data_IF_447740398627
#
_entry.id   IF_447740398627
#
_cell.length_a   1.000
_cell.length_b   1.000
_cell.length_c   1.000
_cell.angle_alpha   90.00
_cell.angle_beta   90.00
_cell.angle_gamma   90.00
#
_symmetry.space_group_name_H-M   'P 1'
#
loop_
_entity.id
_entity.type
_entity.pdbx_description
1 polymer ?
#
# COMPACT_ATOMS: atom_id res chain seq x y z
N UNK A 1 -41.28 55.74 14.58
CA UNK A 1 -40.29 55.33 14.61
C UNK A 1 -39.37 55.93 13.81
N UNK A 2 -37.84 56.59 13.90
CA UNK A 2 -37.12 57.50 12.91
C UNK A 2 -36.63 57.03 12.30
N UNK A 3 -36.87 57.83 10.90
CA UNK A 3 -35.80 57.12 9.51
C UNK A 3 -35.05 57.19 9.36
N UNK A 4 -33.99 57.91 10.50
CA UNK A 4 -32.36 58.15 10.39
C UNK A 4 -32.20 57.03 11.29
N UNK A 5 -32.74 56.21 11.81
CA UNK A 5 -32.19 55.13 12.35
C UNK A 5 -32.11 53.80 11.81
N UNK A 6 -32.63 53.86 10.52
CA UNK A 6 -32.98 52.51 10.16
C UNK A 6 -31.84 52.43 8.68
N UNK A 7 -31.14 54.48 8.56
CA UNK A 7 -29.66 54.05 7.31
C UNK A 7 -28.99 53.78 7.79
N UNK A 8 -28.85 54.38 9.45
CA UNK A 8 -27.13 53.50 10.12
C UNK A 8 -27.28 52.18 9.80
N UNK A 9 -27.66 51.76 10.36
CA UNK A 9 -27.73 49.94 10.51
C UNK A 9 -27.30 49.17 8.60
N UNK A 10 -27.74 50.14 7.53
CA UNK A 10 -27.46 50.07 6.10
C UNK A 10 -26.26 49.82 5.63
N UNK A 11 -25.74 51.06 6.51
CA UNK A 11 -24.21 51.42 5.96
C UNK A 11 -23.11 50.59 6.40
N UNK A 12 -23.65 49.79 7.46
CA UNK A 12 -22.08 48.88 8.67
C UNK A 12 -22.06 47.69 7.54
N UNK A 13 -22.94 47.12 6.67
CA UNK A 13 -22.98 45.55 6.22
C UNK A 13 -22.18 45.45 5.08
N UNK A 14 -21.29 46.64 4.70
CA UNK A 14 -20.53 46.20 3.22
C UNK A 14 -19.24 46.25 3.66
N UNK A 15 -18.61 45.46 4.50
CA UNK A 15 -17.20 45.29 4.85
C UNK A 15 -17.07 43.99 4.90
N UNK A 16 -16.93 43.49 3.94
CA UNK A 16 -16.17 41.81 3.33
C UNK A 16 -14.90 41.91 3.29
N UNK A 17 -14.55 41.60 4.48
CA UNK A 17 -12.70 41.33 4.63
C UNK A 17 -12.47 40.02 3.85
N UNK A 18 -11.84 40.31 2.61
CA UNK A 18 -11.21 39.34 2.16
C UNK A 18 -9.88 38.44 3.14
N UNK A 19 -10.02 37.90 3.74
CA UNK A 19 -8.96 36.88 4.25
C UNK A 19 -8.59 35.81 3.02
N UNK A 20 -7.37 36.79 2.65
CA UNK A 20 -6.13 35.86 1.67
C UNK A 20 -5.59 34.41 1.60
N UNK A 21 -6.04 33.22 1.76
CA UNK A 21 -5.66 31.95 2.42
C UNK A 21 -4.14 31.60 1.69
N UNK A 22 -3.21 32.08 2.24
CA UNK A 22 -1.84 31.62 2.00
C UNK A 22 -2.14 30.10 1.31
N UNK A 23 -2.13 29.63 0.45
CA UNK A 23 -2.04 27.79 -0.07
C UNK A 23 -0.99 27.85 -0.32
N UNK A 24 0.05 26.51 0.22
CA UNK A 24 1.10 26.33 0.51
C UNK A 24 1.31 25.60 -0.90
N UNK A 25 1.84 25.75 -1.67
CA UNK A 25 1.77 25.07 -2.99
C UNK A 25 2.64 23.76 -2.62
N UNK A 26 2.13 22.31 -3.24
CA UNK A 26 2.77 20.93 -3.02
C UNK A 26 4.00 21.18 -3.39
N UNK A 27 4.97 20.29 -3.40
CA UNK A 27 6.28 19.97 -3.97
C UNK A 27 6.15 19.22 -5.36
N UNK A 28 6.38 20.39 -6.38
CA UNK A 28 6.38 19.77 -7.31
C UNK A 28 7.86 19.22 -7.87
N UNK A 29 8.02 18.04 -8.41
CA UNK A 29 9.10 17.34 -8.72
C UNK A 29 9.32 18.73 -10.05
N UNK A 30 11.39 19.12 -9.97
CA UNK A 30 11.53 19.60 -10.32
C UNK A 30 11.41 21.11 -10.10
N UNK A 31 10.84 21.35 -9.15
CA UNK A 31 11.01 22.63 -8.45
C UNK A 31 12.59 22.88 -7.74
N UNK A 32 12.20 24.84 -8.12
CA UNK A 32 13.57 25.15 -7.25
C UNK A 32 13.53 25.04 -5.50
N UNK A 33 12.59 24.33 -5.62
CA UNK A 33 12.45 23.54 -3.91
C UNK A 33 12.93 21.93 -3.77
N UNK A 34 13.36 21.48 -4.88
CA UNK A 34 13.36 19.90 -4.88
C UNK A 34 15.34 19.40 -4.78
N UNK A 35 14.89 18.53 -3.13
CA UNK A 35 15.91 18.63 -3.29
C UNK A 35 17.22 17.80 -3.99
N UNK A 36 18.38 18.48 -4.44
CA UNK A 36 19.09 17.82 -5.35
C UNK A 36 19.87 16.85 -4.21
N UNK A 37 20.10 15.29 -5.17
CA UNK A 37 20.82 14.76 -4.69
C UNK A 37 21.52 13.63 -5.42
N UNK A 38 22.96 13.45 -5.27
CA UNK A 38 23.88 13.04 -6.31
C UNK A 38 23.13 11.67 -6.87
N UNK A 39 23.24 10.91 -7.89
CA UNK A 39 23.32 9.74 -8.41
C UNK A 39 23.87 8.29 -7.62
N UNK A 40 24.82 8.41 -7.07
CA UNK A 40 25.56 7.58 -6.34
C UNK A 40 24.32 7.76 -4.42
N UNK A 41 23.96 8.68 -4.36
CA UNK A 41 23.43 8.79 -3.01
C UNK A 41 21.87 7.90 -3.65
N UNK A 42 21.31 8.53 -4.79
CA UNK A 42 20.37 8.28 -5.32
C UNK A 42 20.46 6.46 -4.80
N UNK A 43 21.20 5.59 -5.77
CA UNK A 43 21.39 4.63 -5.69
C UNK A 43 21.27 3.64 -5.10
N UNK A 44 21.97 4.15 -3.81
CA UNK A 44 22.45 3.68 -2.47
C UNK A 44 21.53 4.13 -1.66
N UNK A 45 20.44 4.34 -1.52
CA UNK A 45 19.56 4.65 -0.68
C UNK A 45 17.75 4.61 -1.44
N UNK A 46 17.97 4.08 -2.54
CA UNK A 46 16.82 4.03 -3.15
C UNK A 46 17.14 1.80 -3.90
N UNK A 47 15.61 1.47 -3.70
CA UNK A 47 15.63 0.16 -3.45
C UNK A 47 15.65 -0.27 -5.01
N UNK A 48 16.69 -0.32 -5.95
CA UNK A 48 16.94 -1.06 -7.42
C UNK A 48 16.47 -2.28 -8.01
N UNK A 49 15.57 -2.04 -8.77
CA UNK A 49 14.80 -3.55 -8.79
C UNK A 49 16.06 -4.74 -8.70
N UNK A 50 17.07 -4.83 -8.64
CA UNK A 50 18.08 -5.78 -8.62
C UNK A 50 17.91 -6.00 -6.92
N UNK A 51 17.80 -4.59 -6.17
CA UNK A 51 18.13 -4.88 -4.56
C UNK A 51 16.83 -5.44 -4.18
N UNK A 52 15.50 -4.79 -4.73
CA UNK A 52 14.64 -5.99 -4.28
C UNK A 52 14.56 -6.99 -4.62
N UNK A 53 14.47 -7.62 -5.97
CA UNK A 53 14.66 -8.53 -6.03
C UNK A 53 15.80 -9.58 -5.06
N UNK A 54 16.87 -9.06 -5.10
CA UNK A 54 17.92 -10.02 -4.01
C UNK A 54 17.17 -10.09 -2.50
N UNK A 55 16.78 -8.93 -1.78
CA UNK A 55 16.32 -9.06 -0.48
C UNK A 55 14.73 -10.06 -0.67
N UNK A 56 13.93 -9.76 -1.55
CA UNK A 56 13.17 -10.75 -1.99
C UNK A 56 13.67 -12.36 -2.05
N UNK A 57 14.43 -12.61 -2.67
CA UNK A 57 14.97 -13.89 -2.50
C UNK A 57 15.72 -14.13 -1.52
N UNK A 58 16.25 -12.87 -0.42
CA UNK A 58 17.31 -13.42 0.52
C UNK A 58 15.92 -13.58 1.89
N UNK A 59 14.82 -12.40 1.88
CA UNK A 59 13.93 -12.94 2.80
C UNK A 59 13.49 -14.64 2.42
N UNK A 60 13.26 -14.97 1.58
CA UNK A 60 12.32 -15.95 1.35
C UNK A 60 13.47 -17.24 1.40
N UNK A 61 14.64 -17.05 1.67
CA UNK A 61 15.89 -17.92 1.95
C UNK A 61 16.16 -17.88 4.08
N UNK A 62 15.12 -16.75 4.26
CA UNK A 62 15.64 -16.79 5.98
C UNK A 62 14.09 -17.68 6.10
N UNK A 63 12.81 -17.37 5.25
CA UNK A 63 11.82 -17.81 6.01
C UNK A 63 11.83 -19.31 5.37
N UNK A 64 13.17 -19.82 5.41
CA UNK A 64 13.10 -21.12 4.73
C UNK A 64 13.94 -21.98 5.57
N UNK A 65 14.42 -21.18 6.54
CA UNK A 65 15.63 -21.59 7.54
C UNK A 65 15.48 -21.76 8.91
N UNK A 66 14.46 -21.82 9.85
CA UNK A 66 14.28 -22.37 11.57
C UNK A 66 13.89 -23.47 11.54
N UNK A 67 14.19 -24.31 10.59
CA UNK A 67 14.67 -25.88 10.89
C UNK A 67 15.36 -26.76 10.52
N UNK A 68 16.59 -26.58 11.23
CA UNK A 68 17.80 -27.57 11.17
C UNK A 68 17.09 -28.42 11.79
N UNK A 69 17.70 -30.04 11.29
CA UNK A 69 18.50 -30.74 11.86
C UNK A 69 19.84 -31.43 11.30
N UNK A 70 20.42 -31.26 12.31
CA UNK A 70 21.73 -31.83 12.04
C UNK A 70 21.63 -33.57 11.76
N UNK A 71 21.92 -33.94 10.65
CA UNK A 71 21.86 -35.29 10.13
C UNK A 71 21.60 -35.86 9.07
N UNK A 72 22.47 -36.19 8.03
CA UNK A 72 21.93 -37.28 7.53
C UNK A 72 21.02 -38.08 6.75
N UNK A 73 21.07 -38.14 5.67
CA UNK A 73 19.98 -39.31 4.50
C UNK A 73 18.87 -39.26 4.81
N UNK A 74 17.97 -39.07 3.68
CA UNK A 74 16.50 -39.91 2.68
C UNK A 74 15.83 -38.56 2.89
N UNK A 75 15.49 -37.87 1.49
CA UNK A 75 14.50 -37.04 1.43
C UNK A 75 13.00 -37.28 1.84
N UNK A 76 12.65 -36.29 2.98
CA UNK A 76 11.38 -35.93 2.60
C UNK A 76 11.21 -34.38 3.15
N UNK A 77 11.25 -33.49 2.57
CA UNK A 77 10.83 -32.33 2.52
C UNK A 77 9.64 -31.86 3.21
N UNK A 78 9.50 -31.71 4.90
CA UNK A 78 8.57 -31.34 5.55
C UNK A 78 8.13 -29.99 5.24
N UNK A 79 7.35 -29.71 4.48
CA UNK A 79 6.80 -28.15 4.18
C UNK A 79 6.11 -27.70 5.27
N UNK A 80 6.99 -27.25 6.25
CA UNK A 80 5.70 -26.66 7.18
C UNK A 80 4.43 -25.94 6.40
N UNK A 81 3.45 -26.04 6.81
CA UNK A 81 2.40 -25.71 6.31
C UNK A 81 1.95 -24.19 6.31
N UNK A 82 1.56 -23.29 5.20
CA UNK A 82 2.03 -21.99 5.63
C UNK A 82 0.79 -21.65 5.46
N UNK A 83 0.92 -20.69 7.48
CA UNK A 83 0.24 -20.55 8.40
C UNK A 83 -0.42 -19.20 7.58
N UNK A 84 -1.82 -19.09 7.99
CA UNK A 84 -2.31 -17.73 7.68
C UNK A 84 -1.73 -16.64 8.69
N UNK A 85 -1.17 -15.35 8.26
CA UNK A 85 -0.62 -14.05 9.24
C UNK A 85 -1.87 -13.05 8.79
N UNK A 86 -2.21 -12.17 10.02
CA UNK A 86 -3.04 -10.80 9.79
C UNK A 86 -1.64 -10.05 10.00
N UNK A 87 -1.91 -9.44 8.69
CA UNK A 87 -1.46 -8.09 8.32
C UNK A 87 -2.05 -6.60 8.22
N UNK A 88 -2.18 -5.73 9.53
CA UNK A 88 -2.71 -4.30 9.12
C UNK A 88 -1.65 -3.43 8.25
N UNK A 89 -2.70 -3.03 7.44
CA UNK A 89 -2.52 -2.31 6.14
C UNK A 89 -2.89 -0.87 6.23
N UNK A 90 -2.00 0.21 6.57
CA UNK A 90 -1.72 1.45 6.76
C UNK A 90 -1.87 2.44 5.69
N UNK A 91 -2.90 3.56 5.69
CA UNK A 91 -2.82 4.73 4.09
C UNK A 91 -1.27 4.66 3.82
N UNK A 92 -0.99 4.93 2.73
CA UNK A 92 -0.37 4.71 1.62
C UNK A 92 0.85 3.65 1.64
N UNK A 93 0.25 2.40 2.13
CA UNK A 93 0.87 1.49 2.56
C UNK A 93 0.65 0.50 0.83
N UNK A 94 1.60 -0.61 0.60
CA UNK A 94 1.34 -1.14 -0.20
C UNK A 94 1.60 -2.78 0.13
N UNK A 95 0.66 -3.64 -0.21
CA UNK A 95 0.98 -4.96 0.22
C UNK A 95 0.44 -5.84 -0.85
N UNK A 96 2.62 -6.16 -1.26
CA UNK A 96 2.32 -7.72 -2.66
C UNK A 96 2.71 -8.63 -1.91
N UNK A 97 1.19 -9.81 -2.77
CA UNK A 97 1.84 -10.37 -3.00
C UNK A 97 3.29 -11.24 -3.22
N UNK A 98 3.56 -12.50 -2.61
CA UNK A 98 4.61 -13.27 -3.43
C UNK A 98 3.96 -14.06 -4.71
N UNK A 99 4.87 -15.19 -5.15
CA UNK A 99 3.96 -16.40 -6.17
C UNK A 99 3.75 -17.13 -5.54
N UNK A 100 1.75 -17.65 -5.71
CA UNK A 100 1.32 -18.50 -4.88
C UNK A 100 0.76 -17.88 -3.49
N UNK A 101 0.53 -16.75 -3.64
CA UNK A 101 0.50 -16.23 -1.91
C UNK A 101 -1.48 -16.35 -1.91
N UNK A 102 -1.74 -15.78 -0.99
CA UNK A 102 -3.16 -15.58 -1.06
C UNK A 102 -3.94 -14.58 0.33
N UNK A 103 -4.46 -14.16 0.08
CA UNK A 103 -5.16 -13.18 0.42
C UNK A 103 -6.53 -12.93 0.80
N UNK A 104 -7.17 -12.47 1.96
CA UNK A 104 -7.84 -12.38 2.37
C UNK A 104 -8.33 -11.05 3.19
N UNK A 105 -9.27 -9.78 2.44
CA UNK A 105 -9.35 -8.57 3.29
C UNK A 105 -10.80 -9.01 4.12
N UNK A 106 -10.70 -8.57 5.45
CA UNK A 106 -11.61 -8.71 6.32
C UNK A 106 -11.53 -7.69 6.69
N UNK A 107 -11.48 -6.83 6.94
CA UNK A 107 -11.95 -5.04 6.92
C UNK A 107 -11.26 -3.96 6.32
N UNK A 108 -11.89 -2.65 6.11
CA UNK A 108 -11.45 -1.71 4.96
C UNK A 108 -11.56 -1.51 4.08
N UNK A 109 -11.43 -0.79 3.25
CA UNK A 109 -11.42 -1.08 1.27
C UNK A 109 -10.46 -0.57 0.93
N UNK A 110 -9.79 -2.08 -0.32
CA UNK A 110 -8.57 -1.77 -0.81
C UNK A 110 -8.86 -1.98 -2.08
N UNK A 111 -7.57 -1.42 -3.27
CA UNK A 111 -7.85 -1.65 -4.46
C UNK A 111 -6.77 -2.60 -4.96
N UNK A 112 -6.79 -3.34 -5.92
CA UNK A 112 -6.40 -4.32 -6.45
C UNK A 112 -5.33 -3.11 -7.01
N UNK A 113 -4.04 -4.16 -6.73
CA UNK A 113 -2.61 -3.30 -7.52
C UNK A 113 -2.45 -4.43 -8.27
N UNK A 114 -1.69 -4.44 -9.56
CA UNK A 114 -0.93 -5.11 -11.02
C UNK A 114 0.11 -4.58 -11.78
N UNK A 115 1.19 -4.98 -12.16
CA UNK A 115 1.76 -4.42 -13.02
C UNK A 115 2.07 -5.16 -14.05
N UNK A 116 1.11 -5.73 -14.64
CA UNK A 116 0.55 -6.00 -15.88
C UNK A 116 -0.80 -6.07 -16.65
N UNK A 117 -1.00 -6.87 -17.37
CA UNK A 117 -2.51 -6.51 -17.89
C UNK A 117 -3.69 -7.20 -17.77
N UNK A 118 -2.81 -8.39 -16.36
CA UNK A 118 -3.39 -9.25 -15.64
C UNK A 118 -4.33 -8.84 -14.61
N UNK A 119 -5.48 -8.85 -14.14
CA UNK A 119 -6.12 -8.47 -12.75
C UNK A 119 -5.56 -9.52 -11.39
N UNK A 120 -6.19 -9.24 -10.70
CA UNK A 120 -6.23 -10.64 -9.53
C UNK A 120 -7.18 -11.84 -9.42
N UNK A 121 -6.83 -13.00 -9.41
CA UNK A 121 -8.38 -13.72 -9.54
C UNK A 121 -8.76 -13.63 -8.08
N UNK A 122 -10.11 -13.58 -8.23
CA UNK A 122 -10.86 -13.57 -7.02
C UNK A 122 -12.08 -14.71 -7.34
N UNK A 123 -11.44 -15.77 -6.50
CA UNK A 123 -12.08 -17.57 -6.39
C UNK A 123 -13.20 -17.12 -5.68
N UNK A 124 -13.82 -16.47 -4.82
CA UNK A 124 -14.92 -16.35 -4.48
C UNK A 124 -16.27 -15.45 -5.37
N UNK A 125 -15.48 -14.29 -6.05
CA UNK A 125 -16.52 -14.00 -6.69
C UNK A 125 -16.34 -14.12 -7.97
N UNK A 126 -15.51 -15.25 -8.75
CA UNK A 126 -15.45 -15.96 -10.02
C UNK A 126 -15.47 -14.92 -11.19
N UNK A 127 -14.10 -14.36 -10.90
CA UNK A 127 -13.62 -12.85 -11.75
C UNK A 127 -12.38 -12.62 -11.75
N UNK A 128 -11.45 -11.90 -12.37
CA UNK A 128 -10.16 -11.68 -12.51
C UNK A 128 -10.55 -10.06 -11.92
N UNK A 129 -9.60 -9.58 -11.13
CA UNK A 129 -9.72 -8.38 -10.72
C UNK A 129 -8.64 -7.37 -11.07
N UNK A 130 -8.89 -5.88 -12.46
CA UNK A 130 -8.03 -5.65 -12.81
C UNK A 130 -7.56 -4.87 -12.02
N UNK A 131 -6.42 -3.99 -12.02
CA UNK A 131 -5.81 -2.66 -11.23
C UNK A 131 -6.75 -1.39 -11.04
N UNK A 132 -6.94 -1.19 -9.92
CA UNK A 132 -7.75 -0.15 -9.54
C UNK A 132 -9.40 -0.80 -9.02
N UNK A 133 -9.45 -1.60 -9.08
CA UNK A 133 -11.05 -2.33 -8.85
C UNK A 133 -10.84 -2.91 -7.31
N UNK A 134 -11.71 -2.37 -6.41
CA UNK A 134 -11.93 -2.35 -5.22
C UNK A 134 -12.46 -3.51 -5.14
N UNK A 135 -11.66 -4.18 -3.43
CA UNK A 135 -11.94 -5.50 -3.35
C UNK A 135 -12.68 -6.00 -2.23
N UNK A 136 -13.85 -7.01 -2.93
CA UNK A 136 -14.53 -7.31 -1.94
C UNK A 136 -14.50 -7.83 -0.62
N UNK A 137 -14.90 -8.01 0.64
CA UNK A 137 -14.40 -8.59 2.14
C UNK A 137 -14.71 -9.98 1.70
N UNK A 138 -13.93 -10.76 2.90
CA UNK A 138 -13.83 -12.07 2.82
C UNK A 138 -13.57 -12.81 1.20
N UNK A 139 -13.52 -11.89 0.32
CA UNK A 139 -12.85 -13.03 -0.93
C UNK A 139 -11.80 -13.62 -0.66
N UNK A 140 -11.45 -14.92 -0.90
CA UNK A 140 -10.25 -15.43 -1.06
C UNK A 140 -9.17 -15.29 -2.75
N UNK A 141 -8.65 -14.02 -2.95
CA UNK A 141 -7.87 -13.78 -3.88
C UNK A 141 -6.65 -15.10 -3.81
N UNK A 142 -6.15 -15.11 -5.15
CA UNK A 142 -4.73 -15.86 -5.75
C UNK A 142 -4.04 -15.09 -6.23
N UNK A 143 -2.48 -15.21 -5.93
CA UNK A 143 -1.35 -14.57 -6.56
C UNK A 143 -0.71 -15.46 -7.12
N UNK A 144 -0.88 -15.81 -8.40
CA UNK A 144 -0.60 -16.93 -9.10
C UNK A 144 1.53 -16.50 -9.21
N UNK A 145 1.33 -15.34 -9.62
CA UNK A 145 2.63 -14.55 -9.82
C UNK A 145 3.02 -13.39 -8.92
N UNK A 146 4.68 -12.79 -9.07
CA UNK A 146 5.00 -11.78 -8.17
C UNK A 146 4.50 -10.44 -8.96
N UNK A 147 4.31 -9.60 -8.56
CA UNK A 147 3.94 -8.07 -8.74
C UNK A 147 2.55 -7.34 -8.70
N UNK A 148 1.91 -8.22 -8.20
CA UNK A 148 0.47 -7.81 -8.10
C UNK A 148 -0.09 -7.73 -6.30
N UNK A 149 -0.66 -7.12 -6.24
CA UNK A 149 -1.12 -7.07 -4.56
C UNK A 149 -2.34 -5.81 -4.01
N UNK A 150 -2.43 -5.24 -3.40
CA UNK A 150 -3.58 -4.58 -2.72
C UNK A 150 -3.25 -3.24 -2.17
N UNK A 151 -3.94 -2.49 -2.17
CA UNK A 151 -3.67 -1.25 -1.16
C UNK A 151 -4.76 -0.11 -1.29
N UNK A 152 -4.68 0.47 0.56
CA UNK A 152 -5.75 1.54 0.54
C UNK A 152 -6.43 1.99 -0.49
N UNK A 153 -7.58 1.97 -0.06
CA UNK A 153 -8.76 3.11 -1.36
C UNK A 153 -8.92 4.28 -0.27
N UNK A 154 -8.50 5.60 -1.27
CA UNK A 154 -8.58 6.96 -0.57
C UNK A 154 -9.99 7.15 0.00
N UNK A 155 -11.12 6.16 -0.53
CA UNK A 155 -12.22 6.13 0.27
C UNK A 155 -12.47 5.52 1.62
N UNK A 156 -11.33 4.37 2.38
CA UNK A 156 -11.37 3.78 3.00
C UNK A 156 -11.02 4.79 4.73
N UNK A 157 -11.78 4.64 5.08
CA UNK A 157 -12.23 5.12 6.79
C UNK A 157 -11.87 4.41 7.69
N UNK A 158 -11.77 3.21 7.59
CA UNK A 158 -11.35 1.89 8.86
C UNK A 158 -9.87 1.46 8.92
N UNK A 159 -9.58 0.82 9.81
CA UNK A 159 -8.79 -0.14 9.88
C UNK A 159 -8.62 -1.29 8.56
N UNK A 160 -8.11 -1.63 8.01
CA UNK A 160 -7.23 -2.68 7.24
C UNK A 160 -6.48 -4.03 7.87
N UNK A 161 -7.82 -4.72 7.74
CA UNK A 161 -6.27 -6.20 8.33
C UNK A 161 -7.16 -7.33 6.98
N UNK A 162 -5.74 -7.83 7.04
CA UNK A 162 -5.61 -8.93 5.84
C UNK A 162 -4.87 -9.79 6.50
N UNK A 163 -5.72 -11.26 5.90
CA UNK A 163 -5.24 -12.23 6.08
C UNK A 163 -4.35 -12.86 4.94
N UNK A 164 -3.07 -12.83 4.87
CA UNK A 164 -1.99 -13.43 3.98
C UNK A 164 -1.64 -14.92 4.67
N UNK A 165 -1.52 -15.59 3.31
CA UNK A 165 -1.12 -16.93 3.41
C UNK A 165 0.60 -17.07 2.44
N UNK A 166 0.95 -17.06 2.36
CA UNK A 166 2.62 -17.66 1.43
C UNK A 166 3.11 -15.91 1.98
N UNK A 167 3.96 -15.56 0.78
CA UNK A 167 5.13 -14.75 1.18
C UNK A 167 4.74 -13.40 0.59
N UNK A 168 4.92 -12.02 1.22
CA UNK A 168 4.53 -10.94 0.59
C UNK A 168 5.59 -9.98 1.19
N UNK A 169 5.26 -8.65 0.99
CA UNK A 169 6.20 -7.31 0.90
C UNK A 169 5.34 -6.67 0.94
N UNK A 170 5.65 -5.90 2.13
CA UNK A 170 4.80 -4.74 2.97
C UNK A 170 5.83 -3.46 2.67
N UNK A 171 5.31 -2.28 1.96
CA UNK A 171 5.76 -1.02 1.66
C UNK A 171 5.43 -0.34 2.10
N UNK A 172 5.82 1.40 2.03
CA UNK A 172 5.39 2.22 2.64
C UNK A 172 5.53 3.17 1.26
N UNK A 173 4.97 4.55 1.09
CA UNK A 173 4.52 5.29 0.44
C UNK A 173 5.99 6.02 -0.48
N UNK A 174 7.18 5.56 0.31
CA UNK A 174 8.17 6.18 -0.17
C UNK A 174 9.03 5.03 -1.13
N UNK A 175 8.25 3.86 -0.75
CA UNK A 175 8.89 2.45 -1.41
C UNK A 175 9.64 1.98 -0.30
N UNK A 176 10.13 1.82 1.13
CA UNK A 176 10.99 1.55 1.78
C UNK A 176 10.33 0.45 2.70
N UNK A 177 10.84 -0.77 2.55
CA UNK A 177 10.39 -1.60 3.42
C UNK A 177 9.96 -1.62 4.41
N UNK A 178 8.36 -2.17 5.11
CA UNK A 178 7.90 -2.15 6.34
C UNK A 178 8.36 -3.60 7.02
N UNK A 179 9.33 -2.71 8.50
CA UNK A 179 9.93 -3.87 9.47
C UNK A 179 8.20 -4.65 9.70
N UNK A 180 8.21 -6.17 9.29
CA UNK A 180 7.32 -7.25 9.85
C UNK A 180 7.77 -7.76 10.81
#
# INVERSE_FOLDING_TARGET
MNRKILFGFLLIFLVNVEIGTSQAEAPAPGSSTDPVITKSYFDQNTLSEAKVKELVASAIAANAGTGQPSGSNGGTGSSTPATMKVVQLQNGQTLYAGAGAEFIVRTGKVLAVSNDENGIPDVTGGKDLPAGTEIALNHLLIFPVEGRGIKPSPKNTADIFVMVRGSYLLLNADGSKVAQ
#
